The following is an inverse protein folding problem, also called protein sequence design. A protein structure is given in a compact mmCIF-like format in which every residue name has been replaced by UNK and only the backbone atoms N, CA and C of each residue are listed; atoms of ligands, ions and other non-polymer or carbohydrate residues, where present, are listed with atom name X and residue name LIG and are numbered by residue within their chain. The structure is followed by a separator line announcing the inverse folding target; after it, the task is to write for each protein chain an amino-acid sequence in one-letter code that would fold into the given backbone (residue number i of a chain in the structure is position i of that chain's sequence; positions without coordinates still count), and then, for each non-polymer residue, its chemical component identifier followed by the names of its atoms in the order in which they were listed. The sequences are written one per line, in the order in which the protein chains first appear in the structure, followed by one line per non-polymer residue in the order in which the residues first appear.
data_IF_811938535660
#
_entry.id   IF_811938535660
#
_cell.length_a   1.000
_cell.length_b   1.000
_cell.length_c   1.000
_cell.angle_alpha   90.00
_cell.angle_beta   90.00
_cell.angle_gamma   90.00
#
_symmetry.space_group_name_H-M   'P 1'
#
loop_
_entity.id
_entity.type
_entity.pdbx_description
1 polymer ?
#
# COMPACT_ATOMS: atom_id res chain seq x y z
N UNK A 1 8.45 69.72 -34.22
CA UNK A 1 9.10 68.35 -34.39
C UNK A 1 8.76 67.81 -33.14
N UNK A 2 7.53 66.78 -33.54
CA UNK A 2 6.53 65.89 -32.53
C UNK A 2 7.14 64.76 -32.53
N UNK A 3 8.51 64.10 -31.14
CA UNK A 3 8.25 63.04 -31.39
C UNK A 3 7.27 62.03 -30.72
N UNK A 4 7.37 61.26 -31.35
CA UNK A 4 6.45 59.91 -31.09
C UNK A 4 6.80 58.45 -30.51
N UNK A 5 6.57 58.86 -28.74
CA UNK A 5 6.60 57.71 -27.94
C UNK A 5 6.37 56.42 -28.70
N UNK A 6 6.73 55.24 -28.91
CA UNK A 6 5.77 54.09 -29.44
C UNK A 6 6.78 53.12 -28.13
N UNK A 7 5.13 52.91 -27.57
CA UNK A 7 5.28 51.90 -25.88
C UNK A 7 5.05 50.45 -27.06
N UNK A 8 6.09 49.60 -26.51
CA UNK A 8 6.05 48.23 -27.21
C UNK A 8 5.41 47.60 -26.04
N UNK A 9 4.13 47.10 -25.69
CA UNK A 9 3.38 45.87 -25.32
C UNK A 9 4.24 44.38 -25.49
N UNK A 10 4.89 44.53 -24.44
CA UNK A 10 5.63 42.90 -24.07
C UNK A 10 3.79 42.27 -24.03
N UNK A 11 3.80 40.69 -24.20
CA UNK A 11 2.67 40.34 -24.31
C UNK A 11 3.86 39.21 -23.45
N UNK A 12 3.68 39.03 -22.25
CA UNK A 12 4.22 37.96 -21.45
C UNK A 12 2.98 36.74 -21.42
N UNK A 13 3.55 35.53 -22.49
CA UNK A 13 2.77 34.13 -23.15
C UNK A 13 2.81 33.19 -21.12
N UNK A 14 2.29 33.11 -20.46
CA UNK A 14 2.37 32.25 -19.33
C UNK A 14 1.86 30.71 -20.07
N UNK A 15 2.87 29.76 -19.30
CA UNK A 15 2.67 28.79 -19.74
C UNK A 15 1.84 28.04 -19.13
N UNK A 16 0.30 27.77 -19.81
CA UNK A 16 -0.70 27.16 -19.21
C UNK A 16 -0.34 25.98 -19.05
N UNK A 17 -0.01 25.88 -17.84
CA UNK A 17 0.19 24.51 -16.74
C UNK A 17 -1.27 23.31 -16.95
N UNK A 18 -0.80 22.49 -18.03
CA UNK A 18 -1.96 21.27 -17.95
C UNK A 18 -2.92 20.60 -17.10
N UNK A 19 -3.18 21.14 -16.85
CA UNK A 19 -3.97 20.54 -15.27
C UNK A 19 -4.65 19.61 -15.91
N UNK A 20 -4.36 17.78 -14.88
CA UNK A 20 -4.68 16.30 -15.48
C UNK A 20 -6.15 16.94 -14.94
N UNK A 21 -7.14 16.61 -16.14
CA UNK A 21 -8.44 16.31 -15.76
C UNK A 21 -8.25 15.11 -14.52
N UNK A 22 -8.86 15.21 -12.72
CA UNK A 22 -9.30 14.42 -11.67
C UNK A 22 -10.25 13.63 -12.41
N UNK A 23 -11.09 13.04 -13.01
CA UNK A 23 -12.40 12.38 -13.87
C UNK A 23 -11.58 12.08 -14.92
N UNK A 24 -10.28 11.41 -15.43
CA UNK A 24 -9.93 10.73 -16.16
C UNK A 24 -10.63 9.29 -16.14
N UNK A 25 -10.76 8.51 -16.84
CA UNK A 25 -11.11 7.05 -16.53
C UNK A 25 -10.31 6.07 -16.46
N UNK A 26 -9.48 5.14 -15.67
CA UNK A 26 -8.81 4.22 -15.72
C UNK A 26 -9.30 3.51 -15.92
N UNK A 27 -8.33 2.49 -16.88
CA UNK A 27 -8.63 0.76 -17.25
C UNK A 27 -7.33 0.46 -16.72
N UNK A 28 -7.31 -0.57 -15.48
CA UNK A 28 -5.80 -0.81 -15.37
C UNK A 28 -6.25 -2.37 -15.74
N UNK A 29 -4.81 -3.11 -16.53
CA UNK A 29 -5.33 -4.55 -16.81
C UNK A 29 -3.99 -5.03 -16.04
N UNK A 30 -4.57 -6.22 -15.36
CA UNK A 30 -3.42 -6.74 -13.98
C UNK A 30 -2.31 -7.13 -14.46
N UNK A 31 -2.36 -7.88 -15.59
CA UNK A 31 -1.27 -8.28 -16.69
C UNK A 31 -0.28 -7.23 -17.15
N UNK A 32 -0.61 -5.93 -17.03
CA UNK A 32 0.15 -4.95 -17.35
C UNK A 32 0.46 -3.98 -15.92
N UNK A 33 0.51 -4.63 -14.76
CA UNK A 33 0.65 -4.04 -13.79
C UNK A 33 2.12 -4.11 -13.46
N UNK A 34 3.09 -2.89 -12.90
CA UNK A 34 4.20 -3.20 -12.52
C UNK A 34 4.31 -2.99 -11.53
N UNK A 35 4.90 -4.24 -10.99
CA UNK A 35 4.87 -4.23 -9.26
C UNK A 35 6.87 -3.91 -9.04
N UNK A 36 6.70 -2.81 -8.08
CA UNK A 36 7.90 -2.78 -7.24
C UNK A 36 8.16 -3.09 -6.10
N UNK A 37 8.91 -3.18 -5.37
CA UNK A 37 9.44 -2.90 -3.62
C UNK A 37 8.84 -1.63 -3.42
N UNK A 38 8.10 -1.56 -2.07
CA UNK A 38 8.14 -0.60 -1.29
C UNK A 38 8.83 -0.34 0.02
N UNK A 39 9.67 0.85 -0.22
CA UNK A 39 10.23 1.03 0.91
C UNK A 39 9.95 0.97 2.33
N UNK A 40 10.08 0.17 3.16
CA UNK A 40 10.35 -0.05 4.72
C UNK A 40 8.76 -1.48 4.80
N UNK A 41 9.20 -1.42 3.69
CA UNK A 41 8.04 -2.90 3.69
C UNK A 41 8.73 -4.11 3.36
N UNK A 42 8.38 -5.26 4.34
CA UNK A 42 9.42 -6.55 3.79
C UNK A 42 9.14 -6.99 2.19
N UNK A 43 10.33 -6.88 1.87
CA UNK A 43 10.78 -7.62 0.36
C UNK A 43 10.10 -8.65 -0.57
N UNK A 44 9.08 -9.04 0.45
CA UNK A 44 7.71 -10.41 0.49
C UNK A 44 6.54 -9.97 -0.24
N UNK A 45 6.31 -8.51 -0.23
CA UNK A 45 5.77 -7.76 -0.49
C UNK A 45 6.03 -7.18 -1.98
N UNK A 46 5.43 -6.93 -2.47
CA UNK A 46 5.27 -5.92 -3.78
C UNK A 46 3.90 -4.91 -4.05
N UNK A 47 4.26 -3.88 -4.85
CA UNK A 47 3.04 -2.81 -5.36
C UNK A 47 2.91 -2.25 -6.42
N UNK A 48 1.64 -2.63 -7.05
CA UNK A 48 1.69 -1.87 -8.19
C UNK A 48 0.67 -0.40 -8.31
N UNK A 49 1.08 0.53 -8.61
CA UNK A 49 -0.48 2.07 -8.20
C UNK A 49 -1.58 1.45 -9.20
N UNK A 50 -2.16 1.40 -9.30
CA UNK A 50 -3.80 1.36 -10.18
C UNK A 50 -3.91 2.79 -10.14
N UNK A 51 -4.64 3.60 -9.35
CA UNK A 51 -4.78 5.13 -9.65
C UNK A 51 -4.20 5.99 -8.38
N UNK A 52 -4.02 7.40 -8.27
CA UNK A 52 -3.15 7.96 -7.74
C UNK A 52 -1.90 8.14 -7.67
N UNK A 53 -1.38 8.53 -6.44
CA UNK A 53 -0.10 8.41 -6.43
C UNK A 53 -0.07 8.42 -4.25
N UNK A 54 0.40 7.04 -4.32
CA UNK A 54 0.16 6.91 -2.71
C UNK A 54 1.05 7.48 -1.99
N UNK A 55 1.96 8.32 -2.48
CA UNK A 55 3.17 9.04 -1.67
C UNK A 55 2.84 10.35 -1.57
N UNK A 56 1.64 11.28 -2.15
CA UNK A 56 0.83 11.92 -2.10
C UNK A 56 -0.64 12.52 -1.78
N UNK A 57 -1.45 11.69 -2.06
CA UNK A 57 -2.65 11.41 -1.58
C UNK A 57 -3.64 10.38 -1.65
N UNK A 58 -4.77 10.37 -1.83
CA UNK A 58 -5.49 8.96 -1.92
C UNK A 58 -4.92 8.36 -2.88
N UNK A 59 -4.91 6.93 -3.14
CA UNK A 59 -4.72 6.20 -3.72
C UNK A 59 -5.31 4.21 -3.77
N UNK A 60 -5.69 4.05 -5.21
CA UNK A 60 -5.51 2.11 -5.53
C UNK A 60 -4.49 1.42 -5.85
N UNK A 61 -4.02 0.74 -4.88
CA UNK A 61 -2.90 0.02 -4.93
C UNK A 61 -3.17 -1.66 -4.95
N UNK A 62 -2.33 -2.46 -6.08
CA UNK A 62 -2.74 -4.14 -5.86
C UNK A 62 -1.19 -4.37 -5.33
N UNK A 63 -1.13 -5.27 -3.91
CA UNK A 63 -0.28 -5.95 -3.58
C UNK A 63 -0.19 -7.61 -3.52
N UNK A 64 1.00 -7.65 -3.79
CA UNK A 64 0.92 -9.44 -3.83
C UNK A 64 2.20 -9.37 -2.26
N UNK A 65 1.87 -10.95 -2.14
CA UNK A 65 2.62 -11.47 -1.34
C UNK A 65 2.93 -12.57 -1.19
N UNK A 66 4.14 -13.01 -1.24
CA UNK A 66 5.18 -14.39 -1.55
C UNK A 66 4.04 -15.30 -0.25
N UNK A 67 4.42 -16.62 -0.35
CA UNK A 67 3.56 -17.16 0.54
C UNK A 67 3.93 -17.13 1.69
N UNK A 68 3.52 -17.45 3.02
CA UNK A 68 4.60 -16.96 4.24
C UNK A 68 4.60 -15.85 4.76
N UNK A 69 4.59 -14.47 3.71
CA UNK A 69 5.01 -13.08 3.80
C UNK A 69 4.24 -12.86 4.88
N UNK A 70 4.79 -11.92 5.92
CA UNK A 70 4.39 -11.42 7.06
C UNK A 70 4.87 -10.08 7.19
N UNK A 71 3.89 -8.83 6.81
CA UNK A 71 3.79 -7.54 7.09
C UNK A 71 3.80 -7.45 8.78
N UNK A 72 4.67 -7.27 9.51
CA UNK A 72 5.27 -7.34 10.87
C UNK A 72 3.69 -6.62 11.45
N UNK A 73 3.76 -5.93 12.97
CA UNK A 73 2.56 -5.11 13.52
C UNK A 73 3.27 -3.98 13.29
N UNK A 74 2.13 -2.74 12.73
CA UNK A 74 2.40 -1.58 12.17
C UNK A 74 0.82 -0.84 12.69
N UNK A 75 0.73 0.46 12.24
CA UNK A 75 -0.44 1.06 11.97
C UNK A 75 0.02 1.94 10.68
N UNK A 76 -0.94 2.60 10.12
CA UNK A 76 -0.75 3.87 8.99
C UNK A 76 -1.81 5.19 9.23
N UNK A 77 -1.01 6.08 8.78
CA UNK A 77 -2.01 7.89 9.06
C UNK A 77 -3.12 7.38 7.91
N UNK A 78 -3.01 6.79 7.18
CA UNK A 78 -4.26 6.86 5.95
C UNK A 78 -5.22 5.52 7.08
N UNK A 79 -6.50 5.83 6.64
CA UNK A 79 -7.34 4.79 6.86
C UNK A 79 -7.03 3.61 5.46
N UNK A 80 -7.25 2.68 5.24
CA UNK A 80 -6.95 1.39 5.08
C UNK A 80 -8.37 0.31 4.92
N UNK A 81 -8.43 0.01 3.01
CA UNK A 81 -9.54 -0.56 2.82
C UNK A 81 -8.94 -1.87 2.24
N UNK A 82 -9.00 -3.13 2.37
CA UNK A 82 -8.26 -4.47 1.49
C UNK A 82 -9.37 -5.11 0.85
N UNK A 83 -9.34 -5.75 -0.71
CA UNK A 83 -10.25 -6.50 -1.02
C UNK A 83 -9.46 -7.18 -1.93
N UNK A 84 -9.65 -8.78 -1.13
CA UNK A 84 -8.63 -10.07 -1.61
C UNK A 84 -8.75 -10.37 -3.16
N UNK A 85 -7.99 -10.43 -3.89
CA UNK A 85 -7.96 -11.49 -5.15
C UNK A 85 -7.23 -13.02 -4.95
N UNK A 86 -6.72 -13.17 -4.28
CA UNK A 86 -5.95 -14.08 -4.37
C UNK A 86 -5.50 -15.03 -2.98
N UNK A 87 -5.57 -16.18 -2.91
CA UNK A 87 -4.58 -17.05 -1.52
C UNK A 87 -5.56 -16.28 0.01
N UNK A 88 -4.39 -16.53 0.53
CA UNK A 88 -5.38 -16.32 2.17
C UNK A 88 -4.72 -15.47 3.01
N UNK A 89 -5.39 -14.22 2.90
CA UNK A 89 -4.39 -13.46 3.64
C UNK A 89 -5.19 -12.89 5.34
N UNK A 90 -4.37 -13.29 6.14
CA UNK A 90 -4.80 -13.25 7.21
C UNK A 90 -4.50 -11.82 8.09
N UNK A 91 -5.57 -11.05 8.35
CA UNK A 91 -5.47 -10.04 8.95
C UNK A 91 -5.48 -9.83 10.57
N UNK A 92 -4.45 -9.67 11.41
CA UNK A 92 -4.88 -9.32 12.72
C UNK A 92 -4.88 -7.93 13.28
N UNK A 93 -5.77 -7.61 14.23
CA UNK A 93 -6.19 -6.28 14.81
C UNK A 93 -5.74 -6.54 16.06
N UNK A 94 -4.50 -5.50 16.94
CA UNK A 94 -4.22 -5.43 18.40
C UNK A 94 -5.02 -5.78 19.21
N UNK A 95 -5.05 -7.15 20.31
CA UNK A 95 -6.86 -7.57 20.85
C UNK A 95 -7.46 -7.67 20.36
N UNK A 96 -7.76 -8.33 19.20
CA UNK A 96 -8.57 -9.07 18.19
C UNK A 96 -8.19 -10.57 17.86
N UNK A 97 -9.07 -11.33 17.58
CA UNK A 97 -8.68 -12.98 16.86
C UNK A 97 -8.45 -12.73 15.36
N UNK A 98 -7.18 -12.69 14.58
CA UNK A 98 -7.52 -13.12 13.85
C UNK A 98 -8.44 -13.27 12.80
N UNK A 99 -8.25 -12.59 11.37
CA UNK A 99 -9.23 -12.94 10.88
C UNK A 99 -8.87 -13.18 9.04
N UNK A 100 -9.47 -14.54 8.89
CA UNK A 100 -8.95 -15.11 7.43
C UNK A 100 -9.96 -14.31 6.48
N UNK A 101 -9.53 -13.50 5.23
CA UNK A 101 -9.78 -13.17 4.55
C UNK A 101 -9.28 -13.53 3.00
N UNK A 102 -10.57 -14.27 2.48
CA UNK A 102 -10.37 -14.54 1.17
C UNK A 102 -10.60 -13.99 -0.26
N UNK A 103 -11.35 -14.30 -1.50
CA UNK A 103 -11.05 -13.97 -2.40
C UNK A 103 -12.90 -13.09 -2.13
N UNK A 104 -12.70 -11.71 -2.64
CA UNK A 104 -14.20 -11.13 -2.75
C UNK A 104 -14.45 -10.96 -1.15
N UNK A 105 -13.65 -11.32 -0.26
CA UNK A 105 -14.13 -10.82 1.34
C UNK A 105 -13.78 -9.15 1.49
N UNK A 106 -13.84 -8.11 2.26
CA UNK A 106 -13.80 -7.03 2.11
C UNK A 106 -13.44 -6.43 3.62
N UNK A 107 -12.20 -6.09 4.02
CA UNK A 107 -11.21 -5.37 5.06
C UNK A 107 -11.51 -4.07 5.32
N UNK A 108 -11.83 -3.38 6.35
CA UNK A 108 -11.73 -1.73 6.87
C UNK A 108 -10.87 -1.96 8.04
N UNK A 109 -9.64 -1.30 7.45
CA UNK A 109 -8.41 -0.84 8.72
C UNK A 109 -8.50 0.68 9.46
N UNK A 110 -9.32 0.90 10.21
CA UNK A 110 -9.42 2.69 10.81
C UNK A 110 -7.77 3.13 10.63
N UNK A 111 -7.65 4.23 10.22
CA UNK A 111 -6.43 5.37 10.96
C UNK A 111 -5.89 5.03 12.28
N UNK A 112 -4.84 4.96 12.19
CA UNK A 112 -3.49 4.37 13.26
C UNK A 112 -4.21 3.17 14.15
N UNK A 113 -4.80 2.12 13.10
CA UNK A 113 -5.01 1.30 14.25
C UNK A 113 -4.18 0.06 13.63
N UNK A 114 -3.26 -0.81 15.20
CA UNK A 114 -2.66 -1.26 14.89
C UNK A 114 -3.42 -2.76 14.55
N UNK A 115 -2.57 -3.09 12.88
CA UNK A 115 -2.89 -4.44 13.01
C UNK A 115 -1.31 -5.02 12.02
N UNK A 116 -1.65 -6.51 11.92
CA UNK A 116 -0.50 -7.08 11.15
C UNK A 116 -1.08 -7.86 9.83
N UNK A 117 -0.34 -7.93 8.56
CA UNK A 117 -0.69 -8.95 7.92
C UNK A 117 -0.37 -9.88 7.45
N UNK A 118 -0.49 -11.26 7.21
CA UNK A 118 0.38 -12.18 6.90
C UNK A 118 -0.78 -12.77 5.40
N UNK A 119 -0.35 -13.27 4.48
CA UNK A 119 -0.03 -14.29 3.58
C UNK A 119 0.01 -16.12 4.03
N UNK A 120 -1.30 -16.80 4.25
CA UNK A 120 -1.17 -17.95 4.75
C UNK A 120 -1.34 -18.83 3.43
N UNK A 121 -1.10 -19.93 4.30
CA UNK A 121 -0.77 -21.15 2.73
C UNK A 121 0.40 -21.26 1.79
N UNK A 122 0.25 -22.05 0.76
CA UNK A 122 1.40 -22.22 0.28
C UNK A 122 1.15 -21.52 -1.37
N UNK A 123 0.24 -20.72 -1.53
CA UNK A 123 0.07 -20.18 -2.53
C UNK A 123 0.28 -18.46 -2.12
N UNK A 124 0.98 -17.82 -3.22
CA UNK A 124 0.70 -16.12 -3.19
C UNK A 124 0.04 -15.49 -2.70
N UNK A 125 -0.60 -14.28 -2.06
CA UNK A 125 -1.67 -13.92 -2.17
C UNK A 125 -1.34 -12.37 -2.68
N UNK A 126 -3.03 -11.86 -3.25
CA UNK A 126 -3.00 -10.82 -4.23
C UNK A 126 -4.10 -10.23 -3.15
N UNK A 127 -3.90 -8.58 -3.44
CA UNK A 127 -5.17 -7.47 -2.68
C UNK A 127 -5.14 -6.19 -3.57
N UNK A 128 -6.48 -6.02 -3.76
CA UNK A 128 -6.58 -4.32 -3.74
C UNK A 128 -6.56 -3.65 -2.58
N UNK A 129 -5.91 -2.68 -2.39
CA UNK A 129 -5.88 -1.83 -1.26
C UNK A 129 -6.39 0.11 -1.74
N UNK A 130 -6.69 0.06 -0.99
CA UNK A 130 -8.02 1.49 -1.43
C UNK A 130 -7.56 2.69 0.02
N UNK A 131 -6.08 4.00 -0.64
CA UNK A 131 -5.87 4.52 0.98
C UNK A 131 -6.35 5.62 0.72
N UNK A 132 -7.14 6.53 1.85
CA UNK A 132 -7.62 7.76 1.52
C UNK A 132 -6.58 8.92 2.15
N UNK A 133 -5.60 8.60 2.39
CA UNK A 133 -4.66 9.83 2.56
C UNK A 133 -2.98 9.11 1.96
N UNK A 134 -1.80 10.14 1.65
CA UNK A 134 -0.83 9.30 1.51
C UNK A 134 -0.06 8.23 2.45
N UNK A 135 0.35 7.60 1.83
CA UNK A 135 0.89 6.31 2.43
C UNK A 135 2.08 6.38 3.48
N UNK A 136 1.67 6.23 4.57
CA UNK A 136 2.88 5.74 6.01
C UNK A 136 3.23 4.17 6.35
N UNK A 137 4.22 3.81 6.97
CA UNK A 137 3.92 2.98 8.02
C UNK A 137 4.64 3.07 8.93
N UNK A 138 3.90 2.67 10.34
CA UNK A 138 4.53 2.96 11.38
C UNK A 138 5.22 1.38 12.04
N UNK A 139 5.71 0.68 12.75
CA UNK A 139 6.07 -0.69 13.47
C UNK A 139 5.96 -0.47 14.54
N UNK A 140 5.23 -1.32 15.64
CA UNK A 140 5.50 -1.48 16.66
C UNK A 140 5.63 -3.12 17.41
N UNK A 141 6.22 -2.71 18.35
CA UNK A 141 6.72 -3.89 19.65
C UNK A 141 4.96 -4.61 19.66
N UNK A 142 5.19 -5.02 20.84
CA UNK A 142 4.29 -6.11 21.50
C UNK A 142 3.63 -5.05 22.33
N UNK A 143 4.04 -4.19 22.92
CA UNK A 143 3.38 -3.41 23.56
C UNK A 143 2.62 -2.31 22.97
N UNK A 144 3.30 -1.94 21.76
CA UNK A 144 1.99 -0.94 20.97
C UNK A 144 3.22 0.01 20.82
N UNK A 145 3.89 0.17 21.25
CA UNK A 145 5.08 0.96 21.39
C UNK A 145 5.85 0.92 19.61
N UNK A 146 6.47 2.38 19.55
CA UNK A 146 7.02 2.45 17.40
C UNK A 146 8.25 1.86 17.74
N UNK A 147 8.61 1.21 17.08
CA UNK A 147 9.97 0.65 16.52
C UNK A 147 10.25 1.22 15.24
N UNK A 148 11.76 0.90 15.08
CA UNK A 148 12.58 1.52 14.08
C UNK A 148 11.91 0.06 12.68
N UNK A 149 11.51 0.69 11.59
CA UNK A 149 11.47 -0.51 10.49
C UNK A 149 12.54 -1.56 10.22
N UNK A 150 13.72 -1.26 10.28
CA UNK A 150 15.09 -1.94 10.33
C UNK A 150 14.52 -3.30 11.20
N UNK A 151 14.42 -3.30 12.57
CA UNK A 151 14.05 -3.65 13.56
C UNK A 151 13.03 -4.81 13.40
N UNK A 152 11.51 -4.25 13.17
CA UNK A 152 10.36 -4.94 12.80
C UNK A 152 10.51 -5.83 11.51
N UNK A 153 11.55 -5.39 10.38
CA UNK A 153 11.45 -6.42 9.49
C UNK A 153 12.37 -7.96 9.63
N UNK A 154 13.77 -7.29 10.20
CA UNK A 154 14.30 -8.58 10.60
C UNK A 154 13.68 -8.98 11.20
N UNK A 155 13.04 -8.68 12.15
CA UNK A 155 12.48 -9.66 13.01
C UNK A 155 11.52 -10.99 12.79
N UNK A 156 10.44 -9.84 11.57
CA UNK A 156 9.78 -11.04 10.79
C UNK A 156 10.13 -11.48 9.92
N UNK A 157 11.37 -11.27 9.39
CA UNK A 157 12.05 -12.29 8.46
C UNK A 157 12.74 -13.37 9.35
N UNK A 158 13.22 -13.38 10.42
CA UNK A 158 13.44 -14.69 11.62
C UNK A 158 12.23 -15.74 11.39
N UNK A 159 10.83 -14.62 11.56
CA UNK A 159 9.68 -15.68 11.55
C UNK A 159 9.83 -16.20 10.15
N UNK A 160 9.75 -15.57 9.47
CA UNK A 160 9.40 -16.04 8.02
C UNK A 160 10.40 -17.71 7.79
N UNK A 161 11.82 -17.24 8.23
CA UNK A 161 12.94 -18.16 7.58
C UNK A 161 12.77 -19.83 8.75
N UNK A 162 11.80 -19.57 9.04
CA UNK A 162 12.42 -20.95 10.77
C UNK A 162 11.35 -22.08 10.20
N UNK A 163 11.83 -23.53 9.79
CA UNK A 163 11.58 -24.22 9.57
C UNK A 163 11.04 -24.65 10.33
N UNK A 164 9.53 -24.91 10.21
CA UNK A 164 8.70 -25.78 10.70
C UNK A 164 6.81 -24.82 10.63
N UNK A 165 6.58 -24.10 10.34
CA UNK A 165 5.56 -23.39 9.47
C UNK A 165 4.77 -23.78 8.61
N UNK A 166 5.14 -25.41 8.35
CA UNK A 166 3.84 -26.44 7.53
C UNK A 166 2.56 -25.75 7.34
N UNK A 167 1.91 -25.36 6.28
CA UNK A 167 0.79 -24.79 5.99
C UNK A 167 -0.07 -25.60 6.85
N UNK A 168 -1.18 -25.66 6.94
CA UNK A 168 -1.93 -26.07 7.60
C UNK A 168 -2.73 -27.03 6.74
N UNK A 169 -2.61 -28.79 6.70
CA UNK A 169 -3.15 -28.93 5.69
C UNK A 169 -4.96 -28.48 5.87
N UNK A 170 -5.73 -28.81 4.36
CA UNK A 170 -7.14 -28.54 4.40
C UNK A 170 -7.56 -29.48 5.57
N UNK A 171 -8.79 -29.71 5.64
CA UNK A 171 -9.91 -30.45 5.74
C UNK A 171 -10.35 -30.90 5.07
#
# INVERSE_FOLDING_TARGET
MKSILLAALLLTILPASAQESPDAAVVAKGISAKFAAIPGVPDCATLAVLKGDPGKGPSVVEMKFTPGCIVPWHWHTPSESAIPLAGLLEISMKGEKPVLLTNGDYGYLPSKHIHQAKCTGSKPCGAIFFLDAPFDIHYVDKSGAEIPAAQALAEAEKLMTKPGTKPAAKP
#
